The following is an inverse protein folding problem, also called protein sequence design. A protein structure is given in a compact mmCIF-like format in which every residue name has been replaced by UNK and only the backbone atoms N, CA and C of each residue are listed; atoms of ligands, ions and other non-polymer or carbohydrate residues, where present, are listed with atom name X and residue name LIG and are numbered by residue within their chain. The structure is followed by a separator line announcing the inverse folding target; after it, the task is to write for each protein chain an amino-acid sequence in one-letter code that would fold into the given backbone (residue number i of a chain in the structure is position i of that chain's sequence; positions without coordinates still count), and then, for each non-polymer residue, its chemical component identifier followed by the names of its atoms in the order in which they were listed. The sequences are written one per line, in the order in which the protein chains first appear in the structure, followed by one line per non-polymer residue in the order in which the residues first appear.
data_IF_175271300714
#
_entry.id   IF_175271300714
#
_cell.length_a   1.000
_cell.length_b   1.000
_cell.length_c   1.000
_cell.angle_alpha   90.00
_cell.angle_beta   90.00
_cell.angle_gamma   90.00
#
_symmetry.space_group_name_H-M   'P 1'
#
loop_
_entity.id
_entity.type
_entity.pdbx_description
1 polymer ?
#
# COMPACT_ATOMS: atom_id res chain seq x y z
N UNK A 1 -14.78 -0.20 -5.97
CA UNK A 1 -15.56 -1.02 -5.17
C UNK A 1 -15.38 -1.82 -5.11
N UNK A 2 -15.49 -3.41 -4.65
CA UNK A 2 -15.37 -4.29 -4.55
C UNK A 2 -16.61 -4.94 -5.58
N UNK A 3 -16.32 -6.48 -5.93
CA UNK A 3 -17.21 -6.92 -6.63
C UNK A 3 -19.06 -7.23 -5.76
N UNK A 4 -20.16 -7.10 -5.58
CA UNK A 4 -21.10 -7.35 -5.16
C UNK A 4 -21.03 -8.60 -4.50
N UNK A 5 -21.21 -9.09 -3.24
CA UNK A 5 -21.19 -10.28 -2.96
C UNK A 5 -19.68 -11.02 -2.48
N UNK A 6 -18.73 -10.09 -2.60
CA UNK A 6 -17.55 -10.41 -2.17
C UNK A 6 -16.97 -11.34 -1.00
N UNK A 7 -17.94 -11.27 0.45
CA UNK A 7 -18.32 -12.18 1.35
C UNK A 7 -17.82 -13.52 1.26
N UNK A 8 -19.17 -13.40 0.21
CA UNK A 8 -19.11 -15.24 0.35
C UNK A 8 -17.67 -15.80 -0.54
N UNK A 9 -17.15 -15.13 -1.55
CA UNK A 9 -15.48 -16.09 -2.13
C UNK A 9 -14.78 -15.94 -0.95
N UNK A 10 -15.08 -15.03 -0.25
CA UNK A 10 -13.40 -15.26 0.68
C UNK A 10 -14.14 -16.06 2.21
N UNK A 11 -15.20 -15.87 2.26
CA UNK A 11 -16.13 -17.15 3.32
C UNK A 11 -15.33 -18.70 2.29
N UNK A 12 -15.58 -18.84 1.48
CA UNK A 12 -15.29 -20.31 1.06
C UNK A 12 -14.34 -20.44 0.79
N UNK A 13 -12.87 -19.22 0.73
CA UNK A 13 -11.95 -19.65 0.40
C UNK A 13 -11.19 -19.88 1.94
N UNK A 14 -11.98 -19.07 3.35
CA UNK A 14 -11.05 -19.38 4.56
C UNK A 14 -10.49 -20.47 4.93
N UNK A 15 -11.82 -22.03 4.95
CA UNK A 15 -11.40 -23.05 4.83
C UNK A 15 -10.01 -23.41 4.74
N UNK A 16 -10.01 -23.16 3.64
CA UNK A 16 -8.74 -23.98 2.86
C UNK A 16 -7.34 -22.75 3.02
N UNK A 17 -7.42 -21.43 3.03
CA UNK A 17 -6.54 -20.67 3.73
C UNK A 17 -6.25 -21.00 4.95
N UNK A 18 -6.53 -20.89 6.28
CA UNK A 18 -6.60 -21.95 7.63
C UNK A 18 -5.91 -23.40 7.43
N UNK A 19 -5.89 -24.30 6.38
CA UNK A 19 -5.58 -25.54 6.33
C UNK A 19 -4.31 -25.59 5.51
N UNK A 20 -4.24 -24.36 4.99
CA UNK A 20 -2.70 -24.00 4.85
C UNK A 20 -2.11 -23.03 5.17
N UNK A 21 -2.11 -22.69 6.11
CA UNK A 21 -1.96 -21.49 6.63
C UNK A 21 -1.16 -20.24 6.09
N UNK A 22 -2.26 -19.96 4.88
CA UNK A 22 -2.02 -19.02 3.86
C UNK A 22 -3.10 -17.54 4.66
N UNK A 23 -2.29 -16.01 4.46
CA UNK A 23 -3.56 -15.11 4.52
C UNK A 23 -3.24 -14.11 3.33
N UNK A 24 -4.39 -14.46 3.11
CA UNK A 24 -5.43 -13.64 1.64
C UNK A 24 -5.43 -12.01 2.09
N UNK A 25 -4.68 -11.57 0.77
CA UNK A 25 -4.57 -9.94 1.70
C UNK A 25 -5.68 -8.92 0.43
N UNK A 26 -6.65 -8.43 0.62
CA UNK A 26 -7.16 -7.46 -0.35
C UNK A 26 -5.95 -5.93 -0.66
N UNK A 27 -6.12 -5.76 -1.59
CA UNK A 27 -5.16 -4.22 -1.47
C UNK A 27 -5.62 -2.97 -1.94
N UNK A 28 -5.48 -2.26 -1.46
CA UNK A 28 -5.77 -1.02 -1.27
C UNK A 28 -5.07 -0.18 -1.68
N UNK A 29 -5.45 -0.22 -3.21
CA UNK A 29 -4.78 0.59 -4.20
C UNK A 29 -5.51 2.06 -4.48
N UNK A 30 -4.44 2.69 -4.91
CA UNK A 30 -5.47 4.46 -5.66
C UNK A 30 -5.72 4.01 -6.71
N UNK A 31 -6.95 4.63 -6.95
CA UNK A 31 -8.01 5.77 -6.64
C UNK A 31 -8.54 5.46 -5.48
N UNK A 32 -8.60 4.26 -4.70
CA UNK A 32 -9.11 3.96 -2.95
C UNK A 32 -8.25 4.34 -2.17
N UNK A 33 -8.96 5.03 -1.44
CA UNK A 33 -8.20 5.49 0.54
C UNK A 33 -8.59 4.89 1.15
N UNK A 34 -8.02 4.75 2.10
CA UNK A 34 -8.33 4.20 3.12
C UNK A 34 -9.52 4.49 4.16
N UNK A 35 -9.58 5.36 4.03
CA UNK A 35 -11.55 5.98 4.15
C UNK A 35 -12.88 5.54 3.21
N UNK A 36 -12.72 4.82 2.73
CA UNK A 36 -13.81 4.51 1.22
C UNK A 36 -14.59 3.30 2.31
N UNK A 37 -15.75 3.46 2.21
CA UNK A 37 -16.95 2.40 3.20
C UNK A 37 -16.44 1.07 2.83
N UNK A 38 -16.20 0.34 1.98
CA UNK A 38 -15.50 -0.96 1.83
C UNK A 38 -14.62 -1.44 2.40
N UNK A 39 -13.00 -0.67 2.98
CA UNK A 39 -12.64 -0.45 3.89
C UNK A 39 -12.85 -1.11 5.27
N UNK A 40 -14.50 -0.40 5.65
CA UNK A 40 -15.14 -0.61 6.67
C UNK A 40 -15.90 -1.85 6.68
N UNK A 41 -16.16 -2.20 5.38
CA UNK A 41 -16.74 -3.68 4.79
C UNK A 41 -16.28 -4.47 4.76
N UNK A 42 -14.78 -4.68 4.75
CA UNK A 42 -13.77 -5.54 5.05
C UNK A 42 -13.50 -5.77 6.65
N UNK A 43 -13.46 -4.49 7.42
CA UNK A 43 -12.77 -4.69 8.90
C UNK A 43 -14.02 -5.56 9.73
N UNK A 44 -15.17 -4.85 9.34
CA UNK A 44 -16.56 -5.58 10.13
C UNK A 44 -16.43 -7.39 9.41
N UNK A 45 -16.00 -7.45 8.37
CA UNK A 45 -15.93 -8.80 8.00
C UNK A 45 -15.06 -9.45 8.40
N UNK A 46 -14.09 -9.18 8.98
CA UNK A 46 -12.83 -9.56 9.62
C UNK A 46 -13.28 -10.19 11.03
N UNK A 47 -13.90 -8.76 11.62
CA UNK A 47 -14.38 -8.95 13.31
C UNK A 47 -15.82 -9.96 13.08
N UNK A 48 -16.63 -9.75 12.06
CA UNK A 48 -17.63 -10.81 12.37
C UNK A 48 -17.17 -12.54 12.10
N UNK A 49 -16.29 -12.71 11.77
CA UNK A 49 -15.65 -14.19 11.26
C UNK A 49 -14.67 -14.59 12.01
N UNK A 50 -13.71 -13.76 12.79
CA UNK A 50 -12.68 -13.73 13.90
C UNK A 50 -11.73 -14.39 13.28
N UNK A 51 -11.44 -14.33 11.62
CA UNK A 51 -10.20 -14.55 10.84
C UNK A 51 -9.28 -14.04 10.95
N UNK A 52 -8.16 -14.98 11.11
CA UNK A 52 -6.36 -14.38 10.71
C UNK A 52 -5.90 -14.66 9.71
N UNK A 53 -6.96 -14.88 8.77
CA UNK A 53 -6.46 -15.60 7.09
C UNK A 53 -7.05 -14.76 5.94
N UNK A 54 -7.49 -13.71 6.40
CA UNK A 54 -8.01 -12.27 5.55
C UNK A 54 -7.09 -11.10 6.33
N UNK A 55 -7.00 -10.33 5.55
CA UNK A 55 -6.79 -8.73 6.08
C UNK A 55 -6.48 -8.29 4.54
N UNK A 56 -5.37 -6.77 4.94
CA UNK A 56 -4.91 -6.25 3.77
C UNK A 56 -3.69 -6.37 3.42
N UNK A 57 -3.50 -5.94 1.60
CA UNK A 57 -1.93 -5.45 1.58
C UNK A 57 -2.34 -3.99 1.53
N UNK A 58 -1.88 -3.00 2.65
CA UNK A 58 -2.19 -1.74 1.87
C UNK A 58 -1.36 -1.20 1.09
N UNK A 59 -1.25 -0.80 0.03
CA UNK A 59 -0.54 0.49 -0.98
C UNK A 59 -0.26 1.75 -0.99
N UNK A 60 0.90 1.85 -0.57
CA UNK A 60 1.53 3.64 -0.29
C UNK A 60 1.30 4.13 -1.33
N UNK A 61 0.66 3.73 -2.25
CA UNK A 61 0.27 4.86 -3.44
C UNK A 61 -1.18 5.51 -2.99
N UNK A 62 -1.68 4.77 -1.96
CA UNK A 62 -3.22 5.61 -1.15
C UNK A 62 -2.11 6.60 -0.39
N UNK A 63 -1.62 7.06 -0.06
CA UNK A 63 -0.60 8.23 0.74
C UNK A 63 0.12 9.26 -0.28
N UNK A 64 -0.11 9.14 -1.84
CA UNK A 64 0.50 9.79 -2.61
C UNK A 64 -0.30 11.37 -2.37
N UNK A 65 0.50 12.14 -2.12
CA UNK A 65 0.30 13.42 -1.90
C UNK A 65 0.92 14.87 -2.79
N UNK A 66 1.36 14.39 -3.73
CA UNK A 66 2.56 15.05 -4.95
C UNK A 66 2.26 14.50 -5.76
N UNK A 67 2.41 15.04 -7.29
CA UNK A 67 2.67 14.51 -8.86
C UNK A 67 3.32 13.92 -8.68
N UNK A 68 3.24 13.19 -9.59
CA UNK A 68 5.18 12.15 -9.99
C UNK A 68 5.91 13.06 -10.90
N UNK A 69 7.01 13.00 -10.74
CA UNK A 69 7.78 13.43 -11.66
C UNK A 69 7.88 13.18 -12.76
N UNK A 70 7.93 14.00 -13.91
CA UNK A 70 8.07 13.58 -15.91
C UNK A 70 6.72 12.40 -15.93
N UNK A 71 5.90 12.71 -15.16
CA UNK A 71 4.45 12.07 -15.68
C UNK A 71 3.97 13.17 -17.14
N UNK A 72 3.53 12.44 -18.12
CA UNK A 72 2.79 13.42 -18.78
C UNK A 72 1.55 12.61 -19.84
N UNK A 73 1.23 13.48 -20.37
CA UNK A 73 0.06 12.45 -21.12
C UNK A 73 -1.56 12.43 -20.17
N UNK A 74 -1.82 11.56 -20.49
CA UNK A 74 -3.15 10.71 -20.12
C UNK A 74 -2.22 10.00 -18.65
N UNK A 75 -1.48 10.08 -18.11
CA UNK A 75 -0.73 9.19 -16.66
C UNK A 75 -0.73 10.27 -16.21
N UNK A 76 -0.26 11.71 -16.16
CA UNK A 76 -0.18 12.86 -15.82
C UNK A 76 -1.69 12.96 -15.14
N UNK A 77 -2.62 12.97 -16.04
CA UNK A 77 -4.37 13.45 -15.72
C UNK A 77 -4.81 12.61 -14.51
N UNK A 78 -4.00 11.05 -15.21
CA UNK A 78 -5.04 10.04 -13.79
C UNK A 78 -3.75 10.66 -12.32
N UNK A 79 -2.82 11.05 -12.33
CA UNK A 79 -1.60 11.05 -11.25
C UNK A 79 -2.40 11.99 -10.46
N UNK A 80 -3.03 13.35 -11.12
CA UNK A 80 -3.49 14.83 -10.82
C UNK A 80 -5.03 14.28 -10.25
N UNK A 81 -5.57 13.31 -10.83
CA UNK A 81 -6.61 13.15 -10.35
C UNK A 81 -7.17 12.41 -8.75
N UNK A 82 -5.89 11.60 -9.17
CA UNK A 82 -6.44 11.15 -7.63
C UNK A 82 -5.58 11.69 -6.14
N UNK A 83 -4.75 13.04 -6.78
CA UNK A 83 -4.61 13.91 -5.73
C UNK A 83 -5.58 14.33 -5.04
N UNK A 84 -7.05 14.65 -5.98
CA UNK A 84 -8.29 14.73 -5.37
C UNK A 84 -8.62 14.39 -3.56
N UNK A 85 -8.30 13.13 -3.51
CA UNK A 85 -8.29 12.05 -2.37
C UNK A 85 -7.01 11.38 -2.26
N UNK A 86 -6.68 11.73 -0.99
CA UNK A 86 -5.36 10.45 -0.69
C UNK A 86 -5.57 10.06 0.68
N UNK A 87 -5.40 8.79 1.14
CA UNK A 87 -5.24 8.83 2.27
C UNK A 87 -4.17 9.56 3.15
N UNK A 88 -4.51 9.57 4.76
CA UNK A 88 -3.51 10.76 5.78
C UNK A 88 -2.45 9.42 6.22
N UNK A 89 -0.94 9.59 6.69
CA UNK A 89 -0.24 8.86 7.01
C UNK A 89 -1.26 8.32 8.06
N UNK A 90 -1.91 9.09 9.07
CA UNK A 90 -2.67 7.89 10.64
C UNK A 90 -3.95 7.61 9.53
N UNK A 91 -4.70 7.49 9.01
CA UNK A 91 -5.81 6.68 8.43
C UNK A 91 -5.35 4.77 8.08
N UNK A 92 -3.74 4.84 7.79
CA UNK A 92 -3.24 2.99 8.41
C UNK A 92 -3.38 2.44 9.34
N UNK A 93 -3.58 3.48 10.71
CA UNK A 93 -4.26 3.10 12.18
C UNK A 93 -5.28 1.93 12.13
N UNK A 94 -6.43 2.36 10.82
CA UNK A 94 -7.70 1.91 11.53
C UNK A 94 -7.86 0.08 10.90
N UNK A 95 -6.78 -0.08 9.56
CA UNK A 95 -6.08 -1.47 8.91
C UNK A 95 -5.03 -2.02 9.40
N UNK A 96 -4.62 -1.26 10.40
CA UNK A 96 -2.79 -1.60 10.97
C UNK A 96 -2.94 -3.36 11.18
N UNK A 97 -3.66 -3.41 12.21
CA UNK A 97 -4.04 -4.81 12.85
C UNK A 97 -4.62 -6.16 11.92
N UNK A 98 -4.54 -5.56 10.77
CA UNK A 98 -5.08 -6.71 9.81
C UNK A 98 -4.33 -6.12 8.88
N UNK A 99 -3.53 -5.48 8.39
CA UNK A 99 -2.19 -5.09 7.56
C UNK A 99 -1.22 -6.44 7.66
N UNK A 100 -0.96 -7.33 6.44
CA UNK A 100 -0.03 -8.40 6.91
C UNK A 100 0.70 -7.88 5.91
N UNK A 101 0.67 -7.29 5.12
CA UNK A 101 1.80 -6.76 3.74
C UNK A 101 1.64 -5.02 3.23
N UNK A 102 2.53 -4.76 2.96
CA UNK A 102 2.24 -3.56 2.23
C UNK A 102 3.04 -3.49 0.60
N UNK A 103 2.48 -3.06 -0.47
CA UNK A 103 2.82 -2.47 -1.47
C UNK A 103 3.77 -1.06 -0.74
N UNK A 104 4.84 -1.37 -1.01
CA UNK A 104 6.08 -0.25 -1.20
C UNK A 104 5.99 0.66 -1.83
N UNK A 105 4.98 1.50 -2.33
CA UNK A 105 5.05 1.85 -3.53
C UNK A 105 5.82 3.10 -3.77
N UNK A 106 6.56 3.24 -4.83
CA UNK A 106 7.02 4.04 -4.65
C UNK A 106 7.57 4.85 -6.37
N UNK A 107 7.23 6.22 -6.74
CA UNK A 107 7.38 6.62 -8.27
C UNK A 107 8.85 7.31 -8.71
N UNK A 108 9.38 8.17 -7.25
CA UNK A 108 10.28 8.65 -7.75
C UNK A 108 11.60 8.63 -6.33
N UNK A 109 12.89 7.99 -6.36
CA UNK A 109 13.60 8.28 -5.28
C UNK A 109 14.82 9.22 -5.89
N UNK A 110 15.19 10.23 -5.19
CA UNK A 110 15.83 11.21 -5.14
C UNK A 110 17.09 10.59 -5.02
N UNK A 111 18.65 11.80 -5.24
CA UNK A 111 19.71 11.64 -4.82
C UNK A 111 19.91 11.67 -3.39
N UNK A 112 19.58 12.25 -2.28
CA UNK A 112 19.49 12.30 -1.04
C UNK A 112 18.12 11.17 -0.39
N UNK A 113 18.07 10.15 -0.98
CA UNK A 113 17.05 8.45 -0.48
C UNK A 113 15.97 8.94 -0.16
N UNK A 114 14.96 10.11 -0.60
CA UNK A 114 13.62 10.57 -0.23
C UNK A 114 12.83 10.26 -2.01
N UNK A 115 12.04 9.76 -1.21
CA UNK A 115 11.05 9.47 -2.16
C UNK A 115 9.51 10.52 -2.11
N UNK A 116 9.71 11.22 -3.37
CA UNK A 116 9.16 12.82 -3.34
C UNK A 116 7.85 12.56 -3.78
N UNK A 117 6.91 11.48 -3.77
CA UNK A 117 5.18 11.74 -3.82
C UNK A 117 4.57 11.15 -2.71
N UNK A 118 5.55 10.38 -2.06
CA UNK A 118 4.54 9.72 -0.81
C UNK A 118 5.34 9.79 0.49
N UNK A 119 4.65 10.14 1.68
CA UNK A 119 5.51 10.59 2.80
C UNK A 119 5.97 9.07 3.35
N UNK A 120 6.98 8.66 2.94
CA UNK A 120 7.32 7.08 3.56
C UNK A 120 7.78 7.36 4.76
N UNK A 121 8.40 8.18 5.45
CA UNK A 121 9.14 8.44 6.63
C UNK A 121 7.76 8.34 7.71
N UNK A 122 6.93 9.36 7.44
CA UNK A 122 5.44 9.21 8.02
C UNK A 122 5.14 8.24 8.25
N UNK A 123 4.47 7.72 7.07
CA UNK A 123 3.82 6.24 7.29
C UNK A 123 4.56 5.29 8.07
N UNK A 124 6.07 4.67 7.93
CA UNK A 124 6.58 3.89 8.35
C UNK A 124 6.74 4.15 9.58
N UNK A 125 7.38 5.20 9.95
CA UNK A 125 7.17 6.09 11.73
C UNK A 125 5.87 5.72 12.47
N UNK A 126 4.55 5.57 12.06
CA UNK A 126 3.38 5.54 12.65
C UNK A 126 3.49 4.39 12.65
N UNK A 127 3.28 3.43 11.58
CA UNK A 127 3.46 2.15 11.45
C UNK A 127 4.18 1.11 12.41
N UNK A 128 5.75 1.27 12.46
CA UNK A 128 6.58 0.98 13.45
C UNK A 128 6.09 1.27 14.90
N UNK A 129 5.83 2.46 15.18
CA UNK A 129 5.59 2.78 16.78
C UNK A 129 4.12 2.27 17.37
N UNK A 130 3.20 2.24 16.33
CA UNK A 130 2.03 1.16 16.48
C UNK A 130 2.07 -0.38 16.51
N UNK A 131 3.54 -0.81 16.38
CA UNK A 131 3.76 -2.09 16.44
C UNK A 131 3.69 -3.01 15.42
N UNK A 132 3.59 -2.65 14.27
CA UNK A 132 3.51 -2.93 12.64
C UNK A 132 5.09 -3.93 12.79
N UNK A 133 4.65 -5.20 11.96
CA UNK A 133 5.99 -5.97 11.63
C UNK A 133 5.44 -6.92 10.64
N UNK A 134 5.04 -6.56 9.51
CA UNK A 134 4.60 -7.41 8.35
C UNK A 134 5.61 -7.28 7.58
N UNK A 135 5.15 -7.25 6.30
CA UNK A 135 6.14 -7.16 4.96
C UNK A 135 6.43 -5.97 3.90
N UNK A 136 7.16 -5.38 3.15
CA UNK A 136 7.28 -4.65 2.60
C UNK A 136 7.68 -4.76 1.37
N UNK A 137 6.78 -5.25 0.35
CA UNK A 137 7.10 -5.57 -0.98
C UNK A 137 7.06 -4.21 -2.35
N UNK A 138 8.34 -4.33 -2.87
CA UNK A 138 9.05 -3.04 -3.61
C UNK A 138 7.89 -2.77 -5.23
N UNK A 139 7.11 -2.02 -4.88
CA UNK A 139 6.61 -2.13 -6.19
C UNK A 139 6.80 -0.30 -7.08
N UNK A 140 7.45 -0.29 -8.06
CA UNK A 140 7.86 0.95 -8.68
C UNK A 140 6.73 1.24 -9.95
N UNK A 141 6.06 2.55 -9.65
CA UNK A 141 4.94 2.84 -10.38
C UNK A 141 5.64 4.31 -11.67
N UNK A 142 6.32 4.20 -11.43
CA UNK A 142 7.53 5.98 -12.08
C UNK A 142 7.03 5.50 -13.40
N UNK A 143 7.04 6.82 -14.58
CA UNK A 143 7.13 7.05 -15.67
C UNK A 143 8.11 6.47 -16.57
N UNK A 144 9.15 6.07 -15.89
CA UNK A 144 10.44 5.39 -16.38
C UNK A 144 10.97 3.94 -16.17
N UNK A 145 9.39 3.35 -16.27
CA UNK A 145 9.21 1.49 -15.97
C UNK A 145 9.59 0.45 -17.18
N UNK A 146 10.14 1.26 -18.16
CA UNK A 146 10.38 0.26 -19.37
C UNK A 146 11.74 0.89 -19.66
N UNK A 147 12.74 1.31 -18.44
CA UNK A 147 14.07 2.01 -18.69
C UNK A 147 14.88 1.05 -17.27
N UNK A 148 15.29 -0.19 -17.64
CA UNK A 148 15.80 -1.10 -16.71
C UNK A 148 16.50 -0.62 -15.92
N UNK A 149 17.40 -0.15 -16.48
CA UNK A 149 18.84 0.99 -16.01
C UNK A 149 18.40 1.74 -14.94
N UNK A 150 17.39 2.33 -15.47
CA UNK A 150 17.44 3.61 -14.25
C UNK A 150 16.07 2.38 -13.33
N UNK A 151 15.00 1.80 -12.96
CA UNK A 151 14.87 1.20 -12.62
C UNK A 151 15.00 0.42 -11.56
N UNK A 152 16.44 -0.36 -11.62
CA UNK A 152 17.84 -0.64 -11.16
C UNK A 152 17.62 0.24 -9.70
N UNK A 153 18.27 1.28 -10.83
CA UNK A 153 18.60 2.78 -9.16
C UNK A 153 17.82 3.05 -8.45
N UNK A 154 16.73 2.94 -8.86
CA UNK A 154 15.31 3.50 -7.97
C UNK A 154 15.08 2.37 -7.47
N UNK A 155 15.06 1.01 -7.13
CA UNK A 155 14.62 0.19 -6.57
C UNK A 155 16.25 0.10 -5.41
N UNK A 156 17.28 0.12 -5.40
CA UNK A 156 18.64 -0.36 -5.19
C UNK A 156 18.81 1.46 -3.97
N UNK A 157 17.85 2.52 -4.67
CA UNK A 157 17.62 3.81 -3.81
C UNK A 157 16.68 3.91 -2.53
N UNK A 158 15.44 3.02 -3.06
CA UNK A 158 14.15 2.31 -2.57
C UNK A 158 14.73 1.94 -1.02
N UNK A 159 15.20 0.71 -1.33
CA UNK A 159 16.00 -0.30 -0.17
C UNK A 159 16.79 0.61 0.97
N UNK A 160 17.78 1.61 0.33
CA UNK A 160 18.42 2.53 1.14
C UNK A 160 17.47 3.41 1.82
N UNK A 161 16.89 4.30 1.45
CA UNK A 161 15.52 4.79 2.01
C UNK A 161 14.99 4.29 2.84
N UNK A 162 14.72 2.61 3.04
CA UNK A 162 13.90 1.80 3.82
C UNK A 162 14.65 1.65 5.18
N UNK A 163 16.01 1.26 4.75
CA UNK A 163 17.25 1.04 5.74
C UNK A 163 17.31 2.43 6.63
N UNK A 164 17.31 3.57 6.33
CA UNK A 164 17.66 4.75 6.64
C UNK A 164 16.57 4.90 7.52
N UNK A 165 15.27 4.52 7.84
CA UNK A 165 13.93 5.17 8.36
C UNK A 165 13.85 3.91 9.28
N UNK A 166 14.05 2.83 8.73
CA UNK A 166 14.01 1.58 9.77
C UNK A 166 14.70 0.93 10.77
N UNK A 167 16.52 1.80 10.56
CA UNK A 167 17.38 1.70 11.19
C UNK A 167 18.27 0.67 11.41
N UNK A 168 18.12 -0.32 10.01
CA UNK A 168 19.24 -1.19 9.63
C UNK A 168 20.03 -1.55 8.18
#
# INVERSE_FOLDING_TARGET
DPEPGWEKYIERALPYAEKYNVRMCTEVHRPTTLRRQHIFDYLEFIERTGTEHFGFNVDFGTFQNRPIPGATGSFAERDLKCLEDYSKPEDVLAVLPYAYACHAKFNYIDENFEEKTIPYREVLEIMVNNGWSGFLLSEYEGPRRDDFAFLGDQLRRQHVMLSRILGY
#
